data_IF_936467948063
#
_entry.id   IF_936467948063
#
_cell.length_a   1.000
_cell.length_b   1.000
_cell.length_c   1.000
_cell.angle_alpha   90.00
_cell.angle_beta   90.00
_cell.angle_gamma   90.00
#
_symmetry.space_group_name_H-M   'P 1'
#
loop_
_entity.id
_entity.type
_entity.pdbx_description
1 polymer ?
#
# COMPACT_ATOMS: atom_id res chain seq x y z
N UNK A 1 -0.46 -26.19 -0.92
CA UNK A 1 -0.56 -26.41 -1.72
C UNK A 1 -2.03 -26.33 -2.19
N UNK A 2 -3.04 -25.65 -2.54
CA UNK A 2 -4.27 -25.39 -2.72
C UNK A 2 -4.39 -26.52 -3.60
N UNK A 3 -5.97 -26.19 -3.31
CA UNK A 3 -6.95 -27.19 -4.57
C UNK A 3 -7.85 -26.30 -5.35
N UNK A 4 -8.19 -25.93 -6.58
CA UNK A 4 -9.12 -25.37 -6.96
C UNK A 4 -10.26 -24.79 -5.97
N UNK A 5 -10.90 -26.05 -5.46
CA UNK A 5 -11.85 -25.64 -3.93
C UNK A 5 -11.54 -24.47 -3.45
N UNK A 6 -10.13 -23.93 -2.98
CA UNK A 6 -9.73 -23.17 -1.77
C UNK A 6 -9.70 -21.90 -2.49
N UNK A 7 -10.16 -21.60 -3.82
CA UNK A 7 -10.10 -20.33 -4.58
C UNK A 7 -11.19 -19.93 -4.46
N UNK A 8 -10.39 -18.20 -4.25
CA UNK A 8 -11.44 -17.46 -3.55
C UNK A 8 -10.57 -15.79 -3.89
N UNK A 9 -11.67 -14.93 -3.79
CA UNK A 9 -11.43 -13.61 -3.58
C UNK A 9 -10.37 -12.63 -2.50
N UNK A 10 -9.01 -12.42 -3.09
CA UNK A 10 -8.27 -12.32 -2.08
C UNK A 10 -7.52 -13.23 -1.57
N UNK A 11 -7.52 -14.82 -1.97
CA UNK A 11 -6.38 -15.23 -1.92
C UNK A 11 -4.73 -15.39 -2.90
N UNK A 12 -3.91 -15.43 -2.02
CA UNK A 12 -2.84 -15.60 -2.40
C UNK A 12 -2.10 -16.96 -3.01
N UNK A 13 -2.02 -17.11 -4.40
CA UNK A 13 -1.64 -17.95 -4.70
C UNK A 13 -0.11 -17.99 -5.80
N UNK A 14 0.59 -19.32 -5.94
CA UNK A 14 1.35 -19.75 -6.67
C UNK A 14 1.53 -20.19 -7.76
N UNK A 15 2.30 -19.56 -8.67
CA UNK A 15 1.57 -20.08 -10.50
C UNK A 15 3.11 -20.51 -10.82
N UNK A 16 3.48 -21.11 -11.69
CA UNK A 16 4.16 -21.51 -12.11
C UNK A 16 6.01 -20.47 -11.40
N UNK A 17 6.24 -20.51 -10.39
CA UNK A 17 6.55 -20.12 -9.55
C UNK A 17 6.70 -18.42 -9.28
N UNK A 18 5.72 -18.01 -9.54
CA UNK A 18 5.44 -16.33 -9.55
C UNK A 18 3.94 -16.37 -8.80
N UNK A 19 4.12 -14.73 -7.84
CA UNK A 19 3.09 -14.91 -6.80
C UNK A 19 2.08 -13.85 -7.28
N UNK A 20 0.57 -14.26 -7.13
CA UNK A 20 -0.60 -14.14 -7.66
C UNK A 20 -1.67 -13.58 -6.91
N UNK A 21 -2.62 -12.65 -6.71
CA UNK A 21 -3.55 -12.46 -5.72
C UNK A 21 -4.54 -12.78 -6.50
N UNK A 22 -5.93 -13.35 -6.44
CA UNK A 22 -7.16 -13.44 -6.67
C UNK A 22 -8.08 -12.51 -6.62
N UNK A 23 -8.05 -11.42 -7.67
CA UNK A 23 -8.89 -10.41 -7.54
C UNK A 23 -10.41 -10.73 -7.77
N UNK A 24 -10.83 -11.27 -8.53
CA UNK A 24 -12.12 -12.11 -9.04
C UNK A 24 -12.10 -13.32 -8.66
N UNK A 25 -13.48 -13.84 -8.75
CA UNK A 25 -13.55 -15.60 -8.87
C UNK A 25 -14.79 -16.17 -9.05
N UNK A 26 -15.11 -16.64 -10.00
CA UNK A 26 -16.57 -17.32 -10.41
C UNK A 26 -16.28 -19.25 -10.71
N UNK A 27 -17.67 -19.83 -10.01
CA UNK A 27 -17.27 -20.92 -9.91
C UNK A 27 -18.71 -21.42 -11.00
N UNK A 28 -18.55 -22.22 -11.90
CA UNK A 28 -19.34 -23.02 -12.96
C UNK A 28 -19.37 -24.29 -12.98
N UNK A 29 -20.81 -25.21 -11.83
CA UNK A 29 -20.54 -26.60 -12.21
C UNK A 29 -21.61 -26.63 -13.52
N UNK A 30 -21.13 -27.10 -14.83
CA UNK A 30 -21.86 -27.89 -15.79
C UNK A 30 -22.98 -28.86 -15.55
N UNK A 31 -24.55 -29.03 -16.03
CA UNK A 31 -25.03 -30.17 -15.93
C UNK A 31 -24.54 -31.58 -16.25
N UNK A 32 -23.35 -31.26 -17.19
CA UNK A 32 -22.45 -32.20 -17.31
C UNK A 32 -21.48 -31.78 -17.42
N UNK A 33 -20.28 -31.83 -16.87
CA UNK A 33 -18.86 -31.97 -17.29
C UNK A 33 -18.28 -31.67 -15.61
N UNK A 34 -16.87 -31.09 -15.44
CA UNK A 34 -15.96 -31.13 -14.71
C UNK A 34 -16.15 -29.66 -14.14
N UNK A 35 -16.34 -29.44 -12.97
CA UNK A 35 -16.39 -28.18 -12.19
C UNK A 35 -15.27 -27.10 -12.74
N UNK A 36 -15.62 -25.75 -12.94
CA UNK A 36 -14.44 -24.80 -13.63
C UNK A 36 -14.28 -23.54 -12.35
N UNK A 37 -13.29 -23.15 -12.36
CA UNK A 37 -13.07 -22.08 -11.25
C UNK A 37 -12.54 -20.83 -12.03
N UNK A 38 -13.10 -19.57 -12.18
CA UNK A 38 -12.47 -18.70 -13.00
C UNK A 38 -12.10 -17.83 -12.35
N UNK A 39 -10.89 -17.21 -12.51
CA UNK A 39 -10.57 -16.20 -11.63
C UNK A 39 -9.80 -15.06 -12.51
N UNK A 40 -9.85 -13.92 -12.02
CA UNK A 40 -8.99 -12.86 -12.34
C UNK A 40 -7.79 -13.45 -11.57
N UNK A 41 -6.73 -12.85 -11.61
CA UNK A 41 -5.39 -13.01 -10.79
C UNK A 41 -4.55 -11.71 -11.30
N UNK A 42 -4.01 -11.02 -10.29
CA UNK A 42 -3.14 -10.34 -10.29
C UNK A 42 -1.65 -10.53 -9.95
N UNK A 43 -0.88 -10.30 -10.70
CA UNK A 43 0.75 -10.76 -10.35
C UNK A 43 1.06 -9.63 -9.32
N UNK A 44 1.65 -10.37 -8.13
CA UNK A 44 2.12 -9.26 -6.88
C UNK A 44 3.37 -8.89 -6.75
N UNK A 45 4.23 -9.14 -8.04
CA UNK A 45 5.78 -8.46 -8.05
C UNK A 45 5.03 -7.02 -9.30
N UNK A 46 4.55 -7.27 -10.47
CA UNK A 46 4.44 -6.88 -11.42
C UNK A 46 3.14 -5.82 -11.82
N UNK A 47 2.10 -6.29 -11.25
CA UNK A 47 0.97 -5.76 -11.30
C UNK A 47 -0.20 -6.24 -12.05
N UNK A 48 0.57 -7.28 -13.39
CA UNK A 48 0.16 -7.53 -14.52
C UNK A 48 -1.26 -8.60 -13.77
N UNK A 49 -2.00 -7.99 -14.62
CA UNK A 49 -3.78 -8.57 -14.59
C UNK A 49 -4.16 -9.81 -15.63
N UNK A 50 -4.18 -11.05 -15.37
CA UNK A 50 -4.89 -12.39 -16.23
C UNK A 50 -5.78 -12.91 -16.14
N UNK A 51 -6.82 -13.21 -16.92
CA UNK A 51 -7.90 -14.50 -16.91
C UNK A 51 -7.52 -16.37 -17.04
N UNK A 52 -7.55 -16.78 -15.66
CA UNK A 52 -7.00 -17.97 -15.61
C UNK A 52 -8.00 -19.00 -15.09
N UNK A 53 -8.37 -20.16 -15.87
CA UNK A 53 -10.05 -21.42 -15.64
C UNK A 53 -9.02 -22.01 -14.50
N UNK A 54 -9.15 -22.32 -13.77
CA UNK A 54 -8.70 -23.73 -12.81
C UNK A 54 -9.80 -25.30 -12.94
N UNK A 55 -9.40 -26.36 -13.13
CA UNK A 55 -9.53 -27.01 -12.92
C UNK A 55 -9.77 -27.90 -11.41
N UNK A 56 -10.37 -28.94 -11.18
CA UNK A 56 -9.84 -29.97 -10.02
C UNK A 56 -8.83 -30.13 -9.65
N UNK A 57 -7.87 -30.35 -10.94
CA UNK A 57 -6.49 -31.35 -11.11
C UNK A 57 -5.82 -30.60 -11.41
N UNK A 58 -5.41 -29.08 -11.62
CA UNK A 58 -4.65 -28.26 -11.44
C UNK A 58 -3.52 -27.97 -10.32
N UNK A 59 -2.66 -27.98 -9.95
CA UNK A 59 -1.95 -27.47 -8.74
C UNK A 59 -1.54 -26.32 -8.95
N UNK A 60 -1.87 -26.15 -7.29
CA UNK A 60 -2.23 -24.11 -7.04
C UNK A 60 -1.08 -24.33 -6.24
N UNK A 61 -0.38 -23.83 -6.05
CA UNK A 61 1.32 -23.50 -4.91
C UNK A 61 0.39 -22.64 -3.81
N UNK A 62 0.94 -22.76 -2.91
CA UNK A 62 0.62 -22.06 -1.74
C UNK A 62 2.35 -20.70 -1.31
N UNK A 63 1.84 -19.52 -2.59
CA UNK A 63 3.56 -18.41 -2.27
C UNK A 63 3.93 -18.29 -0.87
N UNK A 64 5.35 -18.18 -1.17
CA UNK A 64 6.02 -18.01 0.15
C UNK A 64 5.76 -16.44 0.85
N UNK A 65 4.41 -16.01 1.38
CA UNK A 65 4.20 -14.74 1.48
C UNK A 65 4.28 -14.71 2.96
N UNK A 66 4.93 -13.54 3.68
CA UNK A 66 4.71 -13.79 4.99
C UNK A 66 4.27 -11.70 4.86
N UNK A 67 3.27 -11.38 6.10
CA UNK A 67 2.74 -10.36 6.28
C UNK A 67 3.62 -9.58 8.17
N UNK A 68 4.29 -9.08 8.21
CA UNK A 68 4.94 -8.74 9.32
C UNK A 68 4.53 -7.20 9.91
N UNK A 69 4.34 -6.95 11.07
CA UNK A 69 4.17 -5.65 11.91
C UNK A 69 5.73 -5.23 11.91
N UNK A 70 5.92 -4.28 11.72
CA UNK A 70 7.16 -3.76 11.95
C UNK A 70 6.84 -2.30 12.02
N UNK A 71 8.28 -1.58 13.10
CA UNK A 71 8.02 -0.27 13.50
C UNK A 71 9.21 0.40 12.46
N UNK A 72 8.91 1.77 11.81
CA UNK A 72 10.02 2.66 11.21
C UNK A 72 11.49 2.82 11.86
N UNK A 73 12.54 2.83 11.91
CA UNK A 73 13.70 2.64 12.56
C UNK A 73 14.00 4.28 12.51
N UNK A 74 15.02 3.69 10.95
CA UNK A 74 15.65 4.95 10.12
C UNK A 74 16.20 4.92 9.26
N UNK A 75 16.53 5.84 8.26
CA UNK A 75 17.19 5.51 6.84
C UNK A 75 18.60 5.38 6.44
N UNK A 76 19.39 4.02 6.41
CA UNK A 76 20.14 3.80 6.32
C UNK A 76 21.22 3.87 5.06
N UNK A 77 21.67 5.10 4.72
CA UNK A 77 21.91 5.47 2.95
C UNK A 77 20.67 5.15 1.85
N UNK A 78 20.51 4.09 0.97
CA UNK A 78 19.32 3.44 0.06
C UNK A 78 18.42 2.93 0.39
N UNK A 79 18.43 2.59 2.06
CA UNK A 79 17.45 1.69 2.36
C UNK A 79 17.03 2.29 3.68
N UNK A 80 15.53 1.81 4.00
CA UNK A 80 15.08 2.31 4.63
C UNK A 80 14.92 1.37 5.70
N UNK A 81 15.07 1.78 7.27
CA UNK A 81 15.44 0.18 8.47
C UNK A 81 14.12 -0.06 9.18
N UNK A 82 13.57 -1.00 9.09
CA UNK A 82 12.34 -1.40 9.79
C UNK A 82 12.79 -2.55 10.65
N UNK A 83 11.95 -2.18 12.37
CA UNK A 83 12.29 -3.32 13.24
C UNK A 83 11.03 -4.07 13.29
N UNK A 84 11.08 -5.73 13.19
CA UNK A 84 10.00 -6.37 13.46
C UNK A 84 9.15 -6.45 15.18
N UNK A 85 8.33 -5.61 15.28
CA UNK A 85 7.55 -5.34 16.08
C UNK A 85 7.61 -6.63 17.37
N UNK A 86 7.85 -8.18 16.84
CA UNK A 86 7.79 -9.38 17.77
C UNK A 86 9.46 -10.06 18.13
N UNK A 87 10.11 -9.72 16.92
CA UNK A 87 11.37 -10.05 17.00
C UNK A 87 12.43 -9.24 17.18
N UNK A 88 12.40 -8.10 16.70
CA UNK A 88 13.09 -6.78 16.74
C UNK A 88 14.23 -7.16 16.17
N UNK A 89 14.09 -8.18 14.64
CA UNK A 89 14.90 -8.34 13.55
C UNK A 89 15.08 -7.05 12.55
N UNK A 90 15.80 -6.46 12.02
CA UNK A 90 16.12 -5.37 10.96
C UNK A 90 15.80 -6.18 9.64
N UNK A 91 14.87 -5.77 9.46
CA UNK A 91 14.43 -5.58 7.79
C UNK A 91 14.39 -4.64 7.20
N UNK A 92 16.01 -4.66 6.02
CA UNK A 92 15.85 -3.57 5.16
C UNK A 92 15.22 -2.82 3.76
N UNK A 93 14.33 -2.48 3.46
CA UNK A 93 13.86 -2.01 2.54
C UNK A 93 14.30 -1.19 1.59
N UNK A 94 14.24 -1.03 0.32
CA UNK A 94 14.62 -0.06 -0.88
C UNK A 94 13.68 0.89 -1.19
N UNK A 95 14.46 2.19 -1.55
CA UNK A 95 13.37 3.13 -1.58
C UNK A 95 12.43 3.14 -2.97
N UNK A 96 13.02 1.65 -3.85
CA UNK A 96 12.01 1.76 -4.97
C UNK A 96 10.86 0.91 -4.42
N UNK A 97 10.48 -0.26 -3.32
CA UNK A 97 9.69 -0.78 -2.68
C UNK A 97 8.58 0.36 -1.82
N UNK A 98 9.61 1.32 -1.34
CA UNK A 98 8.64 2.51 -0.58
C UNK A 98 7.58 3.70 -1.57
N UNK A 99 8.52 3.63 -3.11
CA UNK A 99 7.79 4.77 -3.96
C UNK A 99 7.70 6.05 -3.11
N UNK A 100 6.23 6.38 -3.15
CA UNK A 100 6.18 7.89 -2.61
C UNK A 100 5.60 7.96 -1.11
N UNK A 101 5.54 6.87 -0.34
CA UNK A 101 5.66 6.26 0.97
C UNK A 101 6.52 6.69 1.14
N UNK A 102 7.74 7.18 1.10
CA UNK A 102 8.91 7.77 1.80
C UNK A 102 8.64 8.78 2.00
N UNK A 103 7.93 9.35 1.82
CA UNK A 103 7.45 11.36 2.26
C UNK A 103 6.50 11.27 3.67
N UNK A 104 5.91 10.10 3.64
CA UNK A 104 5.13 9.82 4.62
C UNK A 104 5.50 9.01 5.71
N UNK A 105 6.41 8.29 6.17
CA UNK A 105 6.98 7.71 7.20
C UNK A 105 7.64 8.46 8.25
N UNK A 106 7.67 8.12 9.58
CA UNK A 106 7.94 8.99 10.90
C UNK A 106 8.37 8.25 11.39
N UNK A 107 9.43 8.36 12.51
CA UNK A 107 10.21 7.84 12.90
C UNK A 107 9.44 6.95 14.39
N UNK A 108 9.67 6.11 14.46
CA UNK A 108 8.50 4.76 15.43
C UNK A 108 7.11 4.78 14.26
N UNK A 109 6.55 5.09 13.85
CA UNK A 109 5.68 4.99 12.91
C UNK A 109 5.45 3.31 12.43
N UNK A 110 4.41 2.17 13.01
CA UNK A 110 3.66 1.08 12.90
C UNK A 110 3.55 0.94 11.22
N UNK A 111 4.41 0.38 10.24
CA UNK A 111 4.10 -0.21 9.24
C UNK A 111 3.63 -1.87 9.54
N UNK A 112 3.35 -2.05 7.92
CA UNK A 112 3.45 -3.72 7.86
C UNK A 112 3.82 -4.34 5.94
N UNK A 113 4.79 -4.83 6.43
CA UNK A 113 5.83 -5.71 5.57
C UNK A 113 5.33 -6.74 5.23
N UNK A 114 4.89 -7.06 3.69
CA UNK A 114 4.67 -8.11 2.80
C UNK A 114 6.26 -8.48 2.12
N UNK A 115 6.83 -9.76 2.79
CA UNK A 115 8.08 -10.68 2.49
C UNK A 115 7.04 -11.31 1.28
N UNK A 116 8.11 -11.68 0.43
CA UNK A 116 8.03 -13.18 -0.52
C UNK A 116 9.34 -13.70 -0.49
N UNK A 117 9.22 -14.69 -0.37
CA UNK A 117 10.90 -15.38 0.07
C UNK A 117 11.72 -14.69 0.79
N UNK A 118 11.31 -13.85 1.98
CA UNK A 118 12.40 -13.04 2.64
C UNK A 118 12.69 -11.85 1.86
N UNK A 119 12.14 -11.45 1.18
CA UNK A 119 12.60 -10.48 0.13
C UNK A 119 11.64 -9.09 0.70
N UNK A 120 11.44 -8.04 0.89
CA UNK A 120 10.45 -7.12 1.08
C UNK A 120 9.54 -6.99 -0.23
N UNK A 121 8.72 -6.65 -0.42
CA UNK A 121 7.60 -6.44 -1.97
C UNK A 121 6.65 -5.78 -1.92
N UNK A 122 6.03 -5.25 -0.83
CA UNK A 122 5.40 -4.31 -0.53
C UNK A 122 5.55 -3.66 1.19
N UNK A 123 5.10 -2.25 1.17
CA UNK A 123 5.29 -1.80 2.79
C UNK A 123 3.68 -0.78 2.75
N UNK A 124 3.15 -1.59 3.74
CA UNK A 124 1.80 -0.52 3.80
C UNK A 124 1.86 -0.06 5.12
N UNK A 125 1.55 1.80 4.92
CA UNK A 125 1.71 2.31 5.76
C UNK A 125 0.24 2.68 6.70
N UNK A 126 0.06 3.40 7.62
CA UNK A 126 -1.08 3.23 8.22
C UNK A 126 -2.02 4.53 7.39
N UNK A 127 -3.36 4.62 7.19
CA UNK A 127 -3.75 5.05 6.14
C UNK A 127 -3.76 6.26 6.22
N UNK A 128 -3.92 6.82 7.48
CA UNK A 128 -3.84 8.52 7.72
C UNK A 128 -2.28 8.92 8.28
N UNK A 129 -1.96 9.85 7.92
CA UNK A 129 -0.17 10.17 8.84
C UNK A 129 -0.61 11.78 9.17
N UNK A 130 -0.16 12.25 10.18
CA UNK A 130 -0.43 13.41 10.32
C UNK A 130 1.08 14.32 10.36
N UNK A 131 0.98 15.83 9.65
CA UNK A 131 2.29 15.93 8.85
C UNK A 131 1.56 18.05 9.09
N UNK A 132 3.08 18.09 9.22
CA UNK A 132 3.23 19.86 9.69
C UNK A 132 3.44 20.69 8.32
N UNK A 133 2.80 21.33 8.13
CA UNK A 133 2.77 22.42 6.80
C UNK A 133 4.06 22.88 7.08
N UNK A 134 5.53 22.77 5.84
CA UNK A 134 6.19 23.22 6.23
C UNK A 134 6.51 24.95 5.36
N UNK A 135 5.62 25.05 4.11
CA UNK A 135 5.32 26.30 3.38
C UNK A 135 3.99 25.92 2.80
N UNK A 136 3.81 27.26 2.81
CA UNK A 136 2.31 27.64 1.32
C UNK A 136 1.94 28.81 1.63
N UNK A 137 1.31 29.57 0.68
CA UNK A 137 1.25 30.89 0.44
C UNK A 137 -0.35 31.38 1.13
N UNK A 138 0.01 32.36 1.68
CA UNK A 138 -1.01 33.09 2.23
C UNK A 138 -2.63 33.19 1.23
N UNK A 139 -3.58 31.98 2.17
CA UNK A 139 -4.91 32.49 1.04
C UNK A 139 -5.46 33.69 0.78
N UNK A 140 -5.52 33.94 -1.08
CA UNK A 140 -6.49 35.10 -1.10
C UNK A 140 -7.51 35.42 -1.09
N UNK A 141 -8.23 36.08 -0.20
CA UNK A 141 -9.50 36.22 0.68
C UNK A 141 -10.43 36.41 -0.87
N UNK A 142 -9.76 36.81 -1.55
CA UNK A 142 -11.01 37.25 -2.94
C UNK A 142 -11.58 35.88 -3.40
N UNK A 143 -11.27 34.93 -3.47
CA UNK A 143 -12.05 33.61 -4.20
C UNK A 143 -13.07 33.18 -3.51
N UNK A 144 -14.11 33.33 -4.11
CA UNK A 144 -15.38 32.96 -3.75
C UNK A 144 -15.70 32.29 -3.85
N UNK A 145 -15.31 31.31 -5.17
CA UNK A 145 -15.49 29.86 -5.07
C UNK A 145 -15.12 28.58 -4.19
N UNK A 146 -16.16 27.75 -4.22
CA UNK A 146 -16.17 26.98 -3.45
C UNK A 146 -15.24 25.87 -3.74
N UNK A 147 -14.67 24.86 -2.78
CA UNK A 147 -13.48 24.19 -3.39
C UNK A 147 -11.91 24.66 -3.68
N UNK A 148 -11.62 26.07 -3.45
CA UNK A 148 -10.10 26.51 -3.75
C UNK A 148 -9.41 25.65 -3.01
N UNK A 149 -8.44 25.73 -3.50
CA UNK A 149 -7.51 24.66 -3.07
C UNK A 149 -5.77 25.80 -3.66
N UNK A 150 -5.04 25.28 -3.02
CA UNK A 150 -3.95 25.74 -3.00
C UNK A 150 -2.53 24.77 -2.91
N UNK A 151 -1.14 25.23 -3.36
CA UNK A 151 0.24 24.40 -3.23
C UNK A 151 0.51 24.53 -1.75
N UNK A 152 1.08 23.05 -1.30
CA UNK A 152 1.31 23.26 0.10
C UNK A 152 3.04 22.59 -0.15
N UNK A 153 4.36 22.41 1.02
CA UNK A 153 4.73 21.79 0.88
C UNK A 153 5.38 21.38 2.28
N UNK A 154 5.38 19.57 2.33
CA UNK A 154 5.83 19.41 3.65
C UNK A 154 7.09 19.57 3.83
N UNK A 155 7.27 19.65 5.22
CA UNK A 155 8.80 19.97 5.69
C UNK A 155 10.00 19.32 4.91
N UNK A 156 9.61 17.41 4.45
CA UNK A 156 10.54 17.03 3.68
C UNK A 156 10.25 17.00 1.85
N UNK A 157 9.64 18.24 1.90
CA UNK A 157 9.67 18.56 0.56
C UNK A 157 8.32 18.24 -0.22
N UNK A 158 7.74 17.27 0.16
CA UNK A 158 6.57 16.71 -0.34
C UNK A 158 5.55 17.28 -1.01
N UNK A 159 4.78 17.78 -2.03
CA UNK A 159 4.24 18.71 -2.60
C UNK A 159 2.43 18.16 -2.54
N UNK A 160 1.52 19.00 -2.39
CA UNK A 160 0.17 18.36 -2.70
C UNK A 160 -0.83 19.55 -2.32
N UNK A 161 -1.85 19.83 -2.64
CA UNK A 161 -3.29 20.90 -2.19
C UNK A 161 -3.92 20.40 -1.05
N UNK A 162 -3.66 21.88 -0.98
CA UNK A 162 -4.62 21.95 0.60
C UNK A 162 -5.22 23.26 0.57
N UNK A 163 -6.88 23.13 1.18
CA UNK A 163 -7.75 24.38 1.52
C UNK A 163 -7.49 25.84 1.71
N UNK A 164 -7.54 26.65 1.39
CA UNK A 164 -7.26 27.67 1.19
C UNK A 164 -6.97 28.24 3.33
N UNK A 165 -7.62 27.92 3.91
CA UNK A 165 -7.98 27.93 5.46
C UNK A 165 -6.78 27.78 5.93
N UNK A 166 -6.07 26.38 5.30
CA UNK A 166 -4.78 25.76 6.43
C UNK A 166 -3.50 27.03 5.87
N UNK A 167 -2.95 26.92 6.49
CA UNK A 167 -1.62 28.18 6.93
C UNK A 167 -0.54 27.32 6.99
N UNK A 168 0.45 27.87 6.85
CA UNK A 168 2.09 27.10 7.29
C UNK A 168 1.90 26.84 9.10
N UNK A 169 2.94 25.77 9.12
CA UNK A 169 2.30 25.56 10.44
C UNK A 169 1.60 24.50 11.20
N UNK A 170 -0.09 24.72 10.19
CA UNK A 170 -0.72 23.85 10.61
C UNK A 170 -0.48 22.24 10.43
N UNK A 171 -1.29 21.31 11.63
CA UNK A 171 -1.00 20.22 11.19
C UNK A 171 -2.30 19.35 10.73
N UNK A 172 -1.92 18.63 9.36
CA UNK A 172 -2.49 17.98 8.86
C UNK A 172 -2.60 16.55 8.69
N UNK A 173 -4.11 15.79 8.17
CA UNK A 173 -4.13 14.67 7.86
C UNK A 173 -3.64 14.26 6.16
N UNK A 174 -3.29 13.69 6.27
CA UNK A 174 -2.79 12.98 4.90
C UNK A 174 -3.39 12.06 4.23
N UNK A 175 -4.07 11.54 3.38
CA UNK A 175 -4.15 10.21 3.20
C UNK A 175 -2.95 9.36 2.43
N UNK A 176 -2.27 7.82 3.05
CA UNK A 176 -0.94 7.89 2.39
C UNK A 176 -1.22 6.91 1.24
N UNK A 177 -2.06 6.76 0.55
CA UNK A 177 -2.71 5.84 -0.39
C UNK A 177 -2.99 6.61 -1.70
N UNK A 178 -3.38 7.85 -1.72
CA UNK A 178 -3.33 9.33 -2.31
C UNK A 178 -2.27 10.16 -2.48
N UNK A 179 -1.95 10.48 -1.20
CA UNK A 179 -1.24 11.66 -0.81
C UNK A 179 -1.76 12.87 -1.49
N UNK A 180 -3.06 12.84 -0.70
CA UNK A 180 -3.75 14.27 -1.07
C UNK A 180 -4.22 14.21 0.66
N UNK A 181 -4.72 15.65 0.99
CA UNK A 181 -5.01 16.18 2.35
C UNK A 181 -6.55 15.75 2.64
N UNK A 182 -6.81 15.09 3.70
CA UNK A 182 -8.04 14.29 4.38
C UNK A 182 -8.74 15.39 5.13
N UNK A 183 -7.97 16.20 6.04
CA UNK A 183 -8.33 17.07 7.15
C UNK A 183 -7.38 17.86 7.86
N UNK A 184 -7.93 18.67 8.43
CA UNK A 184 -6.61 19.49 9.33
C UNK A 184 -7.44 19.26 10.77
N UNK A 185 -5.98 18.59 11.12
CA UNK A 185 -6.37 18.14 12.66
C UNK A 185 -5.82 19.51 13.94
N UNK A 186 -5.08 19.66 13.97
CA UNK A 186 -4.68 21.02 14.30
C UNK A 186 -4.24 22.25 13.87
N UNK A 187 -4.17 23.68 14.60
CA UNK A 187 -3.92 25.00 14.38
C UNK A 187 -2.65 25.73 14.82
N UNK A 188 -1.62 26.22 14.34
CA UNK A 188 -0.66 26.48 14.94
C UNK A 188 -0.92 27.60 16.01
#
# INVERSE_FOLDING_TARGET
MYEASDLRKGLKIELDGEPYIVTEFDFCKPGKGQALYRCRIKHLLNGSTMEKTFRVVDKIGTPDIYQREVIYSYQEGDHYVFSDAKTFEEIRVTAQVLGHSIYFLDDSMPCTIVLYREKPVEVTLPIFVEKKIGFTEPGARGDTATNVTKPATLENGYEFRIPLFVNQGDTVRIDTRTGEYNERVSKA
#
